data_IF_246937706061
#
_entry.id   IF_246937706061
#
_cell.length_a   1.000
_cell.length_b   1.000
_cell.length_c   1.000
_cell.angle_alpha   90.00
_cell.angle_beta   90.00
_cell.angle_gamma   90.00
#
_symmetry.space_group_name_H-M   'P 1'
#
loop_
_entity.id
_entity.type
_entity.pdbx_description
1 polymer ?
#
# COMPACT_ATOMS: atom_id res chain seq x y z
N UNK A 1 25.12 -3.79 -3.01
CA UNK A 1 24.39 -4.63 -3.39
C UNK A 1 22.93 -4.53 -3.53
N UNK A 2 22.70 -4.74 -5.05
CA UNK A 2 20.74 -4.62 -5.27
C UNK A 2 20.15 -5.40 -4.14
N UNK A 3 19.31 -5.29 -3.94
CA UNK A 3 18.69 -6.02 -2.95
C UNK A 3 17.71 -6.73 -3.38
N UNK A 4 17.55 -8.39 -3.67
CA UNK A 4 16.83 -9.19 -4.51
C UNK A 4 15.23 -8.61 -4.02
N UNK A 5 14.17 -8.23 -5.17
CA UNK A 5 13.05 -7.55 -4.75
C UNK A 5 12.24 -8.84 -4.51
N UNK A 6 12.33 -10.19 -4.60
CA UNK A 6 11.77 -11.41 -4.35
C UNK A 6 12.25 -11.82 -2.45
N UNK A 7 13.52 -11.29 -2.19
CA UNK A 7 13.66 -11.36 -0.62
C UNK A 7 13.17 -10.70 0.11
N UNK A 8 12.96 -9.18 -0.19
CA UNK A 8 12.00 -8.02 0.36
C UNK A 8 10.85 -8.45 0.52
N UNK A 9 10.18 -9.09 -0.79
CA UNK A 9 8.61 -9.36 -1.04
C UNK A 9 8.19 -10.19 0.51
N UNK A 10 9.37 -11.41 0.05
CA UNK A 10 9.08 -12.68 1.09
C UNK A 10 9.29 -12.11 2.90
N UNK A 11 10.33 -11.35 2.69
CA UNK A 11 10.81 -10.54 4.20
C UNK A 11 8.98 -10.20 4.97
N UNK A 12 8.57 -9.46 4.05
CA UNK A 12 7.44 -8.00 4.02
C UNK A 12 6.18 -8.76 4.49
N UNK A 13 6.00 -10.27 3.53
CA UNK A 13 5.06 -10.55 3.52
C UNK A 13 4.59 -11.54 4.68
N UNK A 14 6.18 -12.38 4.86
CA UNK A 14 6.19 -12.80 6.38
C UNK A 14 5.81 -11.97 7.56
N UNK A 15 6.15 -10.77 7.55
CA UNK A 15 6.04 -10.09 9.06
C UNK A 15 4.65 -9.43 8.99
N UNK A 16 3.73 -9.16 7.88
CA UNK A 16 2.58 -8.89 7.81
C UNK A 16 1.85 -9.93 8.51
N UNK A 17 2.00 -11.36 7.56
CA UNK A 17 1.04 -12.52 8.19
C UNK A 17 1.79 -12.75 9.66
N UNK A 18 2.44 -12.60 10.37
CA UNK A 18 2.72 -12.69 11.61
C UNK A 18 2.23 -11.80 12.37
N UNK A 19 2.12 -10.49 12.03
CA UNK A 19 1.28 -9.26 12.99
C UNK A 19 -0.38 -9.85 12.61
N UNK A 20 -0.85 -10.17 11.56
CA UNK A 20 -1.86 -10.82 11.27
C UNK A 20 -2.37 -12.19 12.02
N UNK A 21 -1.18 -12.80 11.92
CA UNK A 21 -1.63 -14.11 13.61
C UNK A 21 -1.62 -13.51 14.91
N UNK A 22 -0.87 -12.40 15.24
CA UNK A 22 -0.82 -12.64 16.52
C UNK A 22 -1.76 -11.21 17.02
N UNK A 23 -3.28 -10.78 16.28
CA UNK A 23 -4.20 -10.01 16.28
C UNK A 23 -3.60 -8.29 15.70
N UNK A 24 -2.49 -8.16 15.31
CA UNK A 24 -2.15 -7.00 14.95
C UNK A 24 -2.57 -6.19 13.47
N UNK A 25 -3.60 -5.41 13.95
CA UNK A 25 -4.23 -4.57 12.86
C UNK A 25 -2.79 -3.91 12.04
N UNK A 26 -2.83 -4.06 10.66
CA UNK A 26 -1.87 -2.88 9.84
C UNK A 26 -2.61 -1.34 10.43
N UNK A 27 -3.96 -0.74 10.03
CA UNK A 27 -4.03 0.09 10.54
C UNK A 27 -3.71 0.91 11.93
N UNK A 28 -3.54 0.24 12.83
CA UNK A 28 -2.67 0.20 14.19
C UNK A 28 -1.67 0.62 14.29
N UNK A 29 -1.03 -0.43 13.86
CA UNK A 29 0.48 -0.27 13.43
C UNK A 29 1.01 0.84 12.68
N UNK A 30 -0.06 1.34 11.62
CA UNK A 30 0.66 2.66 11.07
C UNK A 30 -0.20 4.00 12.09
N UNK A 31 -0.62 4.04 12.67
CA UNK A 31 -1.35 4.34 13.68
C UNK A 31 -0.27 4.74 14.51
N UNK A 32 0.34 3.77 15.68
CA UNK A 32 1.05 3.93 16.88
C UNK A 32 2.29 4.15 15.92
N UNK A 33 2.81 4.10 14.92
CA UNK A 33 4.17 4.24 14.13
C UNK A 33 4.02 5.66 13.69
N UNK A 34 3.07 6.34 13.43
CA UNK A 34 3.14 7.44 12.72
C UNK A 34 3.72 8.73 12.69
N UNK A 35 4.33 8.83 14.07
CA UNK A 35 5.34 9.50 14.42
C UNK A 35 6.47 9.19 13.63
N UNK A 36 6.87 8.13 13.64
CA UNK A 36 8.49 7.18 13.09
C UNK A 36 8.05 7.45 11.22
N UNK A 37 6.66 7.62 10.89
CA UNK A 37 6.86 7.57 9.59
C UNK A 37 6.55 9.07 9.15
N UNK A 38 5.79 9.54 9.45
CA UNK A 38 6.19 11.14 8.97
C UNK A 38 6.98 11.62 8.16
N UNK A 39 8.43 11.70 9.07
CA UNK A 39 9.90 11.65 8.29
C UNK A 39 10.06 11.31 7.33
N UNK A 40 9.97 10.08 7.47
CA UNK A 40 10.15 8.60 6.18
C UNK A 40 9.34 8.56 5.03
N UNK A 41 8.44 8.94 5.45
CA UNK A 41 7.21 9.68 4.26
C UNK A 41 7.55 10.77 3.76
N UNK A 42 8.02 12.37 4.07
CA UNK A 42 8.32 12.70 3.54
C UNK A 42 9.67 12.65 2.50
N UNK A 43 10.46 12.61 3.46
CA UNK A 43 11.66 11.96 2.02
C UNK A 43 11.44 10.89 1.29
N UNK A 44 10.45 9.82 1.42
CA UNK A 44 9.83 9.10 0.27
C UNK A 44 9.19 10.00 -0.51
N UNK A 45 8.75 10.95 -0.85
CA UNK A 45 7.40 11.89 -1.52
C UNK A 45 8.67 12.20 -1.62
N UNK A 46 9.47 13.20 -1.15
CA UNK A 46 10.88 13.91 -2.05
C UNK A 46 11.92 13.17 -3.03
N UNK A 47 11.80 11.70 -2.44
CA UNK A 47 12.79 11.12 -3.24
C UNK A 47 11.96 10.48 -4.92
N UNK A 48 10.96 10.13 -4.61
CA UNK A 48 10.36 9.67 -5.57
C UNK A 48 9.11 10.64 -6.73
N UNK A 49 8.62 11.34 -6.20
CA UNK A 49 7.90 12.17 -6.58
C UNK A 49 8.11 14.29 -6.71
N UNK A 50 9.22 14.27 -5.73
CA UNK A 50 9.95 15.59 -5.47
C UNK A 50 9.06 16.79 -4.82
N UNK A 51 8.23 15.85 -3.90
CA UNK A 51 7.24 16.72 -3.25
C UNK A 51 7.53 16.25 -1.31
N UNK A 52 8.08 17.55 -0.99
CA UNK A 52 8.20 17.34 0.72
C UNK A 52 6.69 17.44 1.32
N UNK A 53 5.34 17.50 0.88
CA UNK A 53 4.31 18.39 1.40
C UNK A 53 3.60 16.67 1.21
N UNK A 54 3.16 16.39 2.31
CA UNK A 54 2.02 15.04 2.76
C UNK A 54 0.43 15.75 2.18
N UNK A 55 -0.06 14.46 1.62
CA UNK A 55 -1.32 14.76 1.14
C UNK A 55 -2.29 15.60 1.98
N UNK A 56 -3.28 16.16 1.94
CA UNK A 56 -4.01 17.15 2.65
C UNK A 56 -5.59 16.12 2.78
N UNK A 57 -5.74 15.61 1.91
CA UNK A 57 -7.50 14.74 1.26
C UNK A 57 -6.82 13.68 0.21
N UNK A 58 -7.94 12.73 0.73
CA UNK A 58 -8.27 11.40 -0.61
C UNK A 58 -7.61 11.55 -2.01
N UNK A 59 -7.79 13.21 -2.52
CA UNK A 59 -7.68 13.41 -3.78
C UNK A 59 -5.91 13.22 -4.48
N UNK A 60 -5.68 14.27 -3.13
CA UNK A 60 -3.74 14.54 -3.05
C UNK A 60 -3.31 13.13 -2.71
N UNK A 61 -4.15 12.34 -2.07
CA UNK A 61 -3.58 11.02 -1.92
C UNK A 61 -3.50 10.21 -3.69
N UNK A 62 -4.51 10.13 -4.28
CA UNK A 62 -4.71 9.74 -5.39
C UNK A 62 -3.45 10.11 -6.07
N UNK A 63 -3.45 11.39 -6.00
CA UNK A 63 -2.65 12.01 -7.54
C UNK A 63 -0.58 11.60 -6.99
N UNK A 64 -0.69 11.58 -5.32
CA UNK A 64 0.79 10.55 -5.13
C UNK A 64 0.78 9.46 -5.41
N UNK A 65 -0.47 8.46 -5.71
CA UNK A 65 -0.13 6.81 -6.10
C UNK A 65 -0.09 7.03 -7.18
N UNK A 66 -0.91 7.67 -7.94
CA UNK A 66 -0.39 8.00 -9.58
C UNK A 66 0.82 8.38 -10.28
N UNK A 67 0.95 9.58 -9.30
CA UNK A 67 2.63 9.56 -9.58
C UNK A 67 3.66 8.74 -9.66
N UNK A 68 3.28 7.83 -8.23
CA UNK A 68 4.27 6.72 -8.22
C UNK A 68 4.28 5.75 -9.07
N UNK A 69 2.79 4.85 -9.54
CA UNK A 69 3.05 4.03 -10.18
C UNK A 69 3.71 4.65 -11.40
N UNK A 70 3.14 5.19 -12.28
CA UNK A 70 4.01 6.33 -13.55
C UNK A 70 5.23 6.13 -13.14
N UNK A 71 6.47 6.38 -11.92
CA UNK A 71 7.79 6.27 -11.96
C UNK A 71 7.95 4.81 -11.81
N UNK A 72 7.42 3.74 -10.68
CA UNK A 72 7.29 2.52 -10.34
C UNK A 72 6.70 1.51 -11.34
N UNK A 73 6.39 1.78 -12.47
CA UNK A 73 6.20 1.03 -13.39
C UNK A 73 5.23 -0.53 -12.93
N UNK A 74 4.07 -0.02 -12.43
CA UNK A 74 3.26 -1.35 -11.69
C UNK A 74 2.22 -1.20 -13.00
N UNK A 75 2.22 -1.97 -13.93
CA UNK A 75 1.59 -2.57 -14.92
C UNK A 75 0.34 -1.26 -15.40
N UNK A 76 -0.71 -1.73 -15.79
CA UNK A 76 -2.05 -0.45 -16.26
C UNK A 76 -2.20 -0.52 -14.71
N UNK A 77 -2.49 0.25 -14.44
CA UNK A 77 -2.76 0.81 -12.89
C UNK A 77 -3.81 2.03 -12.73
N UNK A 78 -4.95 1.74 -11.95
CA UNK A 78 -6.28 2.71 -12.26
C UNK A 78 -6.10 3.19 -10.39
N UNK A 79 -6.36 4.56 -10.36
CA UNK A 79 -6.83 4.89 -9.22
C UNK A 79 -8.00 5.44 -9.39
N UNK A 80 -8.54 5.03 -7.87
CA UNK A 80 -10.55 6.13 -8.25
C UNK A 80 -10.55 6.23 -6.78
N UNK A 81 -11.36 7.39 -6.52
CA UNK A 81 -11.85 8.10 -4.91
C UNK A 81 -13.49 7.70 -5.10
N UNK A 82 -14.38 7.39 -4.61
CA UNK A 82 -15.40 7.32 -4.41
C UNK A 82 -16.00 7.10 -3.29
N UNK A 83 -17.05 7.64 -2.79
CA UNK A 83 -17.90 7.16 -1.29
C UNK A 83 -16.97 6.95 -0.19
N UNK A 84 -16.23 7.96 -0.22
CA UNK A 84 -14.75 7.32 1.39
C UNK A 84 -14.35 6.46 0.96
N UNK A 85 -13.81 6.02 -0.26
CA UNK A 85 -13.35 4.67 -0.58
C UNK A 85 -12.13 4.66 -1.70
N UNK A 86 -10.68 4.90 -1.42
CA UNK A 86 -9.60 4.76 -2.35
C UNK A 86 -9.46 3.46 -2.94
N UNK A 87 -9.40 3.15 -4.08
CA UNK A 87 -9.53 2.05 -4.91
C UNK A 87 -8.34 2.17 -5.75
N UNK A 88 -7.14 1.13 -5.26
CA UNK A 88 -6.03 0.94 -6.40
C UNK A 88 -6.27 -0.42 -6.74
N UNK A 89 -6.35 -0.59 -8.31
CA UNK A 89 -6.51 -1.61 -9.14
C UNK A 89 -5.25 -1.45 -9.98
N UNK A 90 -5.09 -2.85 -10.44
CA UNK A 90 -3.78 -2.96 -11.55
C UNK A 90 -3.81 -4.30 -12.44
N UNK A 91 -4.09 -4.86 -13.59
CA UNK A 91 -3.66 -5.31 -14.45
C UNK A 91 -2.27 -5.39 -15.22
N UNK A 92 -2.20 -7.10 -15.60
CA UNK A 92 -0.81 -7.35 -15.16
C UNK A 92 0.18 -6.96 -14.53
N UNK A 93 -0.29 -6.83 -13.75
CA UNK A 93 0.82 -6.99 -12.27
C UNK A 93 1.89 -7.95 -12.35
N UNK A 94 3.27 -7.00 -12.32
CA UNK A 94 4.92 -8.10 -12.28
C UNK A 94 4.84 -8.47 -11.05
N UNK A 95 4.16 -8.40 -10.14
CA UNK A 95 4.03 -9.45 -8.89
C UNK A 95 3.22 -10.46 -8.70
N UNK A 96 2.43 -10.72 -9.86
CA UNK A 96 0.91 -11.79 -9.89
C UNK A 96 1.67 -13.14 -9.44
N UNK A 97 2.71 -13.27 -10.36
CA UNK A 97 2.94 -14.26 -9.94
C UNK A 97 3.54 -14.93 -8.31
N UNK A 98 4.46 -13.54 -7.53
CA UNK A 98 5.25 -13.97 -6.95
C UNK A 98 3.76 -14.03 -5.75
N UNK A 99 2.89 -12.99 -6.13
CA UNK A 99 1.56 -13.26 -5.06
C UNK A 99 1.24 -14.58 -4.99
N UNK A 100 1.04 -15.70 -6.34
CA UNK A 100 0.39 -16.93 -6.52
C UNK A 100 0.98 -17.93 -5.86
N UNK A 101 2.73 -17.82 -5.92
CA UNK A 101 3.47 -18.11 -5.44
C UNK A 101 3.61 -18.15 -3.81
N UNK A 102 3.29 -17.23 -2.81
CA UNK A 102 2.85 -16.59 -1.66
C UNK A 102 2.01 -17.65 -0.94
N UNK A 103 1.13 -17.74 -1.93
CA UNK A 103 -0.07 -17.78 -1.25
C UNK A 103 -0.12 -20.08 -1.30
N UNK A 104 1.06 -20.29 -2.16
CA UNK A 104 1.12 -21.97 -2.11
C UNK A 104 2.08 -21.96 -0.58
N UNK A 105 2.81 -21.17 -0.37
CA UNK A 105 3.51 -21.23 0.68
C UNK A 105 2.68 -20.72 1.82
N UNK A 106 1.31 -20.53 1.98
CA UNK A 106 0.16 -19.79 2.94
C UNK A 106 0.35 -18.80 3.42
N UNK A 107 1.08 -17.78 2.74
CA UNK A 107 1.03 -16.51 2.47
C UNK A 107 -0.04 -15.76 2.05
N UNK A 108 -1.22 -15.48 2.92
CA UNK A 108 -2.50 -14.74 2.12
C UNK A 108 -2.24 -13.31 1.32
N UNK A 109 -0.68 -12.49 1.81
CA UNK A 109 -0.75 -11.30 1.24
C UNK A 109 0.26 -11.26 -0.25
N UNK A 110 -0.21 -10.33 -1.53
CA UNK A 110 0.79 -9.73 -2.45
C UNK A 110 2.18 -8.90 -2.21
N UNK A 111 3.09 -8.76 -2.66
CA UNK A 111 3.96 -7.53 -2.09
C UNK A 111 2.94 -6.72 -2.53
N UNK A 112 2.34 -6.31 -3.02
CA UNK A 112 1.07 -5.17 -3.29
C UNK A 112 0.84 -4.93 -1.55
N UNK A 113 0.49 -5.59 -0.99
CA UNK A 113 0.81 -5.16 0.56
C UNK A 113 1.19 -4.04 0.64
N UNK A 114 2.80 -4.04 0.39
CA UNK A 114 3.47 -2.72 0.34
C UNK A 114 2.49 -1.34 0.18
N UNK A 115 1.77 -1.02 -0.93
CA UNK A 115 0.82 -0.16 -1.38
C UNK A 115 -0.01 -0.03 -0.92
N UNK A 116 -0.80 -1.12 -0.08
CA UNK A 116 -1.66 -0.97 1.09
C UNK A 116 -1.27 -0.59 2.38
N UNK A 117 -0.23 -0.78 2.56
CA UNK A 117 0.59 -0.06 3.57
C UNK A 117 1.01 1.28 3.39
N UNK A 118 1.34 1.77 2.28
CA UNK A 118 1.52 2.90 2.23
C UNK A 118 0.48 4.16 1.78
N UNK A 119 -0.88 3.29 1.32
CA UNK A 119 -1.85 4.19 1.24
C UNK A 119 -2.64 4.75 2.48
N UNK A 120 -2.01 3.25 3.79
CA UNK A 120 -2.98 3.31 4.72
C UNK A 120 -1.99 4.84 5.82
N UNK A 121 -0.73 4.61 5.51
CA UNK A 121 0.27 5.59 6.15
C UNK A 121 -0.30 6.89 5.33
N UNK A 122 -0.26 7.27 4.13
CA UNK A 122 -0.43 8.35 3.29
C UNK A 122 -2.16 8.94 3.68
N UNK A 123 -3.02 7.99 4.27
CA UNK A 123 -4.45 8.75 5.09
C UNK A 123 -3.77 9.20 6.55
N UNK A 124 -3.32 8.20 7.01
CA UNK A 124 -3.38 8.11 8.91
C UNK A 124 -2.70 9.04 9.26
N UNK A 125 -1.00 9.26 8.68
CA UNK A 125 -0.05 9.79 9.07
C UNK A 125 -0.55 11.69 9.05
N UNK A 126 -1.07 12.49 8.20
CA UNK A 126 -1.50 13.19 7.66
C UNK A 126 -2.60 13.40 8.39
N UNK A 127 -3.27 12.70 9.07
CA UNK A 127 -4.54 12.56 9.74
C UNK A 127 -5.51 12.81 8.99
N UNK A 128 -5.69 12.54 7.88
CA UNK A 128 -7.10 12.98 6.32
C UNK A 128 -8.43 12.44 6.60
N UNK A 129 -8.02 11.02 7.74
CA UNK A 129 -9.33 10.31 8.26
C UNK A 129 -8.55 8.98 8.99
N UNK A 130 -9.99 8.24 9.43
CA UNK A 130 -9.21 6.92 9.88
C UNK A 130 -9.81 5.76 9.14
N UNK A 131 -8.97 4.71 8.78
CA UNK A 131 -8.54 3.45 7.72
C UNK A 131 -9.62 2.85 8.87
N UNK A 132 -10.62 2.06 8.53
CA UNK A 132 -12.05 1.72 9.12
C UNK A 132 -11.64 0.08 8.50
N UNK A 133 -10.95 -0.09 6.77
CA UNK A 133 -10.84 -1.31 6.58
C UNK A 133 -10.45 -1.36 5.47
N UNK A 134 -9.64 -2.71 5.48
CA UNK A 134 -8.49 -2.46 3.76
C UNK A 134 -8.96 -3.85 3.30
N UNK A 135 -9.45 -3.92 1.80
CA UNK A 135 -9.94 -5.19 1.49
C UNK A 135 -9.23 -5.25 0.06
N UNK A 136 -8.49 -6.47 -0.02
CA UNK A 136 -7.43 -7.09 -0.91
C UNK A 136 -7.94 -7.60 -1.68
N UNK A 137 -8.39 -7.88 -3.20
CA UNK A 137 -9.00 -8.78 -4.24
C UNK A 137 -8.17 -8.91 -5.13
N UNK A 138 -7.71 -10.16 -5.45
CA UNK A 138 -6.83 -10.85 -6.76
C UNK A 138 -8.18 -11.59 -7.41
N UNK A 139 -8.14 -11.23 -8.97
CA UNK A 139 -9.12 -12.04 -10.08
C UNK A 139 -8.36 -12.64 -11.39
N UNK A 140 -7.96 -13.37 -11.70
CA UNK A 140 -6.94 -13.62 -12.19
C UNK A 140 -5.59 -13.18 -12.37
N UNK A 141 -5.55 -12.09 -13.83
CA UNK A 141 -4.06 -11.25 -14.21
C UNK A 141 -4.39 -9.97 -12.99
N UNK A 142 -5.39 -9.57 -12.11
CA UNK A 142 -6.27 -8.12 -11.79
C UNK A 142 -5.97 -8.45 -10.70
N UNK A 143 -5.41 -7.61 -9.75
CA UNK A 143 -5.28 -7.31 -8.35
C UNK A 143 -5.82 -5.84 -8.46
N UNK A 144 -6.85 -6.06 -6.84
CA UNK A 144 -7.31 -4.38 -6.18
C UNK A 144 -7.03 -4.05 -4.88
N UNK A 145 -6.72 -3.22 -4.15
CA UNK A 145 -6.70 -2.53 -2.85
C UNK A 145 -7.77 -1.72 -2.99
N UNK A 146 -8.48 -2.16 -1.96
CA UNK A 146 -9.89 -0.96 -1.68
C UNK A 146 -9.42 -0.49 -0.26
N UNK A 147 -9.28 0.56 0.19
CA UNK A 147 -8.98 1.34 1.98
C UNK A 147 -10.74 2.19 2.28
N UNK A 148 -10.96 2.00 2.53
CA UNK A 148 -12.12 2.82 3.38
C UNK A 148 -11.61 3.69 4.60
N UNK A 149 -12.00 4.68 4.13
CA UNK A 149 -11.57 5.96 5.19
C UNK A 149 -13.21 6.64 5.55
N UNK A 150 -12.95 7.03 6.76
CA UNK A 150 -14.20 7.42 7.40
C UNK A 150 -13.28 9.12 8.59
N UNK A 151 -14.55 10.01 8.88
CA UNK A 151 -14.07 11.16 8.92
C UNK A 151 -13.94 11.19 10.50
#
# INVERSE_FOLDING_TARGET
>A
MPVNPLYNAICFGTLLSALDKIGVSLPIVARQTSHLLEPLMKDFLKGFIGSNDLPKNLNEVKEVIEKLVDVGGIGETKVEVADKMLTVSGKDCMYIDMSNFSRTLGYPTCPMCVISLMLVALVSVPKIGVVTDTIIETKGNECSIKIKVEE
#
